data_IF_934412402086
#
_entry.id   IF_934412402086
#
_cell.length_a   1.000
_cell.length_b   1.000
_cell.length_c   1.000
_cell.angle_alpha   90.00
_cell.angle_beta   90.00
_cell.angle_gamma   90.00
#
_symmetry.space_group_name_H-M   'P 1'
#
loop_
_entity.id
_entity.type
_entity.pdbx_description
1 polymer ?
#
# COMPACT_ATOMS: atom_id res chain seq x y z
N UNK A 1 -12.41 -26.68 -41.10
CA UNK A 1 -13.51 -26.65 -42.16
C UNK A 1 -14.31 -25.10 -42.38
N UNK A 2 -15.80 -24.45 -41.61
CA UNK A 2 -16.11 -23.71 -42.18
C UNK A 2 -15.24 -22.64 -42.35
N UNK A 3 -14.34 -22.65 -41.13
CA UNK A 3 -13.35 -20.77 -40.73
C UNK A 3 -12.54 -20.70 -41.54
N UNK A 4 -11.75 -21.69 -41.79
CA UNK A 4 -10.65 -22.66 -42.73
C UNK A 4 -11.19 -21.89 -44.61
N UNK A 5 -12.20 -22.64 -44.88
CA UNK A 5 -12.79 -21.92 -46.14
C UNK A 5 -13.46 -20.46 -46.24
N UNK A 6 -13.98 -19.78 -44.89
CA UNK A 6 -13.93 -18.17 -45.06
C UNK A 6 -12.13 -17.50 -45.00
N UNK A 7 -11.39 -17.78 -44.18
CA UNK A 7 -9.93 -17.76 -44.43
C UNK A 7 -9.34 -17.41 -46.03
N UNK A 8 -9.84 -18.56 -46.39
CA UNK A 8 -9.34 -18.98 -48.42
C UNK A 8 -9.98 -17.85 -48.82
N UNK A 9 -11.61 -17.68 -48.41
CA UNK A 9 -12.49 -17.05 -48.77
C UNK A 9 -11.68 -15.90 -48.95
N UNK A 10 -11.74 -15.09 -47.78
CA UNK A 10 -10.93 -13.99 -47.66
C UNK A 10 -9.22 -13.07 -48.12
N UNK A 11 -8.85 -14.73 -48.57
CA UNK A 11 -7.56 -14.76 -49.72
C UNK A 11 -8.19 -14.44 -51.11
N UNK A 12 -9.72 -14.89 -51.08
CA UNK A 12 -10.37 -14.74 -52.70
C UNK A 12 -10.72 -13.25 -52.92
N UNK A 13 -11.14 -12.30 -52.06
CA UNK A 13 -11.52 -11.33 -51.64
C UNK A 13 -9.88 -10.06 -51.90
N UNK A 14 -8.96 -11.00 -52.42
CA UNK A 14 -7.63 -10.19 -53.30
C UNK A 14 -8.38 -9.91 -54.42
N UNK A 15 -9.40 -9.76 -55.18
CA UNK A 15 -10.20 -9.81 -56.62
C UNK A 15 -10.34 -8.49 -56.19
N UNK A 16 -10.28 -7.38 -55.24
CA UNK A 16 -10.75 -6.29 -54.99
C UNK A 16 -9.88 -5.32 -55.35
N UNK A 17 -8.75 -5.74 -54.64
CA UNK A 17 -7.69 -5.73 -54.64
C UNK A 17 -6.47 -5.29 -55.55
N UNK A 18 -6.39 -6.42 -56.35
CA UNK A 18 -5.78 -6.34 -57.67
C UNK A 18 -6.61 -5.28 -58.72
N UNK A 19 -8.04 -4.89 -58.29
CA UNK A 19 -9.13 -4.01 -59.38
C UNK A 19 -8.25 -3.09 -58.97
N UNK A 20 -8.26 -2.19 -57.88
CA UNK A 20 -7.68 -0.84 -57.07
C UNK A 20 -6.33 -0.58 -57.41
N UNK A 21 -5.52 -1.87 -57.08
CA UNK A 21 -3.81 -1.67 -58.03
C UNK A 21 -3.86 -1.47 -59.30
N UNK A 22 -5.02 -2.46 -59.78
CA UNK A 22 -5.08 -2.00 -61.33
C UNK A 22 -5.79 -0.83 -62.46
N UNK A 23 -6.77 -0.38 -61.68
CA UNK A 23 -7.64 0.79 -61.99
C UNK A 23 -7.56 2.13 -61.08
N UNK A 24 -6.22 2.22 -60.71
CA UNK A 24 -6.02 3.63 -60.36
C UNK A 24 -6.39 4.35 -61.41
N UNK A 25 -6.90 5.73 -61.12
CA UNK A 25 -7.76 6.80 -62.31
C UNK A 25 -6.39 7.41 -63.05
N UNK A 26 -6.30 7.19 -64.14
CA UNK A 26 -5.91 7.79 -64.87
C UNK A 26 -5.97 7.59 -66.56
N UNK A 27 -6.51 8.36 -67.43
CA UNK A 27 -7.03 7.69 -68.98
C UNK A 27 -5.70 7.49 -69.81
N UNK A 28 -5.75 6.16 -69.88
CA UNK A 28 -4.83 6.10 -71.33
C UNK A 28 -5.39 4.63 -72.15
N UNK A 29 -4.99 5.47 -73.15
CA UNK A 29 -5.59 4.23 -74.51
C UNK A 29 -4.25 3.94 -74.75
N UNK A 30 -4.43 1.85 -75.14
CA UNK A 30 -4.37 1.17 -75.61
C UNK A 30 -2.96 0.47 -75.06
N UNK A 31 -3.51 -0.56 -74.85
CA UNK A 31 -2.83 -2.19 -74.83
C UNK A 31 -1.72 -2.11 -73.44
N UNK A 32 -2.38 -2.81 -72.16
CA UNK A 32 -1.46 -3.68 -70.80
C UNK A 32 -1.08 -4.80 -71.79
N UNK A 33 0.41 -4.85 -72.37
CA UNK A 33 1.12 -6.02 -72.94
C UNK A 33 1.28 -6.51 -70.67
N UNK A 34 -0.20 -6.88 -70.58
CA UNK A 34 0.56 -7.43 -69.22
C UNK A 34 2.00 -9.09 -69.41
N UNK A 35 2.80 -8.60 -69.35
CA UNK A 35 4.15 -9.86 -69.49
C UNK A 35 3.66 -10.83 -68.77
N UNK A 36 3.30 -12.21 -69.71
CA UNK A 36 2.29 -13.32 -69.29
C UNK A 36 3.33 -14.44 -69.04
N UNK A 37 4.75 -13.86 -69.02
CA UNK A 37 5.33 -14.68 -68.66
C UNK A 37 5.71 -14.65 -67.23
N UNK A 38 5.83 -13.31 -66.67
CA UNK A 38 5.87 -12.59 -65.57
C UNK A 38 4.24 -13.44 -64.49
N UNK A 39 3.60 -13.12 -65.51
CA UNK A 39 2.29 -13.47 -64.92
C UNK A 39 2.10 -14.79 -64.08
N UNK A 40 2.39 -15.68 -65.36
CA UNK A 40 2.39 -17.43 -65.06
C UNK A 40 3.47 -17.69 -63.99
N UNK A 41 4.95 -17.21 -64.17
CA UNK A 41 5.45 -17.57 -62.94
C UNK A 41 5.22 -16.90 -61.78
N UNK A 42 4.62 -16.24 -61.73
CA UNK A 42 3.71 -15.93 -60.70
C UNK A 42 2.60 -16.71 -60.34
N UNK A 43 2.10 -16.76 -60.95
CA UNK A 43 0.79 -18.15 -60.64
C UNK A 43 1.59 -19.62 -59.91
N UNK A 44 2.49 -19.69 -60.84
CA UNK A 44 3.36 -21.08 -60.28
C UNK A 44 3.86 -20.75 -59.06
N UNK A 45 4.61 -19.79 -58.39
CA UNK A 45 5.17 -19.50 -57.60
C UNK A 45 4.23 -19.69 -56.65
N UNK A 46 2.67 -19.22 -56.62
CA UNK A 46 1.92 -19.12 -55.75
C UNK A 46 1.71 -20.80 -55.04
N UNK A 47 1.29 -21.26 -56.43
CA UNK A 47 1.00 -22.58 -56.41
C UNK A 47 1.83 -23.27 -55.51
N UNK A 48 3.14 -23.08 -55.74
CA UNK A 48 4.36 -24.39 -55.30
C UNK A 48 3.88 -23.55 -53.89
N UNK A 49 3.69 -22.60 -53.66
CA UNK A 49 4.05 -21.82 -51.84
C UNK A 49 2.66 -22.39 -51.57
N UNK A 50 1.60 -22.72 -52.21
CA UNK A 50 0.54 -23.46 -51.53
C UNK A 50 0.43 -24.51 -51.23
N UNK A 51 1.22 -25.31 -52.39
CA UNK A 51 1.55 -27.29 -51.93
C UNK A 51 2.41 -27.20 -50.51
N UNK A 52 3.43 -26.44 -50.53
CA UNK A 52 4.82 -26.95 -49.66
C UNK A 52 3.80 -26.60 -48.21
N UNK A 53 2.90 -25.13 -47.93
CA UNK A 53 1.90 -24.94 -46.62
C UNK A 53 0.93 -26.17 -46.65
N UNK A 54 0.04 -26.91 -47.65
CA UNK A 54 -0.24 -27.96 -47.27
C UNK A 54 -0.05 -29.06 -47.19
N UNK A 55 1.23 -29.28 -47.07
CA UNK A 55 2.55 -30.60 -47.05
C UNK A 55 3.09 -30.55 -45.23
N UNK A 56 3.38 -28.99 -44.87
CA UNK A 56 3.05 -28.84 -43.67
C UNK A 56 2.28 -29.25 -42.61
N UNK A 57 0.64 -28.45 -43.02
CA UNK A 57 -0.02 -28.71 -42.12
C UNK A 57 -0.48 -30.15 -42.02
N UNK A 58 -0.08 -31.18 -42.92
CA UNK A 58 -0.86 -32.32 -43.15
C UNK A 58 0.59 -33.31 -42.32
N UNK A 59 1.66 -32.37 -42.71
CA UNK A 59 2.79 -33.32 -41.39
C UNK A 59 2.53 -33.24 -40.09
N UNK A 60 2.38 -32.09 -39.69
CA UNK A 60 1.94 -31.48 -38.61
C UNK A 60 0.78 -32.13 -37.73
N UNK A 61 -0.18 -32.65 -38.62
CA UNK A 61 -1.44 -32.95 -38.12
C UNK A 61 -1.59 -34.52 -38.27
N UNK A 62 -0.62 -35.22 -38.72
CA UNK A 62 -0.50 -36.51 -38.27
C UNK A 62 0.65 -36.84 -37.41
N UNK A 63 1.68 -35.66 -37.22
CA UNK A 63 2.41 -36.25 -36.17
C UNK A 63 1.48 -36.28 -35.07
N UNK A 64 0.67 -35.06 -34.65
CA UNK A 64 -0.02 -34.97 -33.48
C UNK A 64 -1.20 -36.25 -33.38
N UNK A 65 -1.48 -36.80 -34.73
CA UNK A 65 -2.45 -38.09 -34.48
C UNK A 65 -1.70 -39.47 -33.99
N UNK A 66 -0.23 -39.35 -34.78
CA UNK A 66 0.28 -40.84 -34.22
C UNK A 66 0.81 -40.47 -32.06
N UNK A 67 0.40 -39.68 -31.65
CA UNK A 67 1.25 -39.59 -30.41
C UNK A 67 0.19 -40.80 -29.79
N UNK A 68 0.33 -41.29 -28.64
CA UNK A 68 0.00 -42.66 -28.59
C UNK A 68 -1.16 -42.35 -26.80
N UNK A 69 -1.23 -41.36 -26.20
CA UNK A 69 -2.19 -40.94 -25.45
C UNK A 69 -3.00 -39.57 -25.79
N UNK A 70 -3.81 -40.08 -25.84
CA UNK A 70 -5.01 -39.09 -26.23
C UNK A 70 -5.10 -38.05 -25.55
N UNK A 71 -4.19 -37.61 -23.95
CA UNK A 71 -4.28 -36.52 -23.29
C UNK A 71 -3.11 -35.52 -24.35
N UNK A 72 -2.20 -35.96 -24.55
CA UNK A 72 -0.93 -35.00 -25.66
C UNK A 72 -1.46 -35.01 -26.65
N UNK A 73 -2.80 -35.41 -26.84
CA UNK A 73 -3.17 -34.75 -28.46
C UNK A 73 -3.88 -33.45 -28.13
N UNK A 74 -4.29 -33.10 -27.17
CA UNK A 74 -5.59 -32.56 -26.70
C UNK A 74 -4.64 -30.77 -26.91
N UNK A 75 -3.18 -30.36 -26.12
CA UNK A 75 -2.82 -29.37 -26.24
C UNK A 75 -1.84 -28.64 -27.87
N UNK A 76 -1.83 -29.84 -28.70
CA UNK A 76 -1.41 -29.39 -29.79
C UNK A 76 -2.51 -29.15 -30.53
N UNK A 77 -4.07 -29.98 -30.41
CA UNK A 77 -5.15 -29.28 -31.09
C UNK A 77 -5.74 -27.97 -30.71
N UNK A 78 -5.42 -27.84 -29.29
CA UNK A 78 -5.63 -26.26 -29.07
C UNK A 78 -5.17 -25.31 -29.67
N UNK A 79 -3.80 -25.85 -29.19
CA UNK A 79 -2.48 -24.60 -29.92
C UNK A 79 -2.92 -24.22 -31.44
N UNK A 80 -3.41 -25.15 -32.59
CA UNK A 80 -3.85 -25.42 -33.91
C UNK A 80 -5.09 -24.57 -33.71
N UNK A 81 -5.96 -24.83 -32.92
CA UNK A 81 -7.76 -24.02 -32.77
C UNK A 81 -6.94 -22.60 -32.43
N UNK A 82 -6.35 -22.00 -32.21
CA UNK A 82 -5.88 -21.07 -31.31
C UNK A 82 -5.07 -19.68 -32.85
N UNK A 83 -3.71 -20.59 -33.65
CA UNK A 83 -3.19 -20.66 -34.42
C UNK A 83 -4.45 -20.20 -35.80
N UNK A 84 -5.15 -20.79 -36.00
CA UNK A 84 -6.03 -20.89 -37.21
C UNK A 84 -7.06 -19.38 -36.91
N UNK A 85 -6.75 -18.90 -35.25
CA UNK A 85 -8.15 -17.72 -35.23
C UNK A 85 -6.93 -16.35 -35.73
N UNK A 86 -5.69 -16.52 -36.17
CA UNK A 86 -4.77 -15.54 -36.37
C UNK A 86 -4.46 -15.50 -38.06
N UNK A 87 -3.97 -14.33 -38.13
CA UNK A 87 -3.76 -14.28 -39.90
C UNK A 87 -2.73 -15.06 -40.44
N UNK A 88 -3.13 -15.56 -41.58
CA UNK A 88 -2.80 -16.52 -42.24
C UNK A 88 -1.00 -17.22 -42.54
N UNK A 89 -0.37 -15.30 -42.24
CA UNK A 89 1.04 -15.89 -42.14
C UNK A 89 1.90 -16.37 -40.84
N UNK A 90 1.57 -15.72 -39.99
CA UNK A 90 1.38 -15.85 -38.05
C UNK A 90 0.84 -17.40 -38.31
N UNK A 91 0.10 -18.36 -38.47
CA UNK A 91 -0.21 -19.80 -39.21
C UNK A 91 0.77 -20.32 -39.39
N UNK A 92 1.01 -20.14 -40.78
CA UNK A 92 2.11 -20.36 -41.49
C UNK A 92 3.39 -20.86 -40.32
N UNK A 93 4.06 -19.62 -39.98
CA UNK A 93 5.33 -19.69 -38.74
C UNK A 93 5.09 -20.44 -37.35
N UNK A 94 3.62 -20.67 -37.00
CA UNK A 94 3.71 -21.38 -35.70
C UNK A 94 3.35 -22.68 -36.09
N UNK A 95 3.02 -23.36 -37.36
CA UNK A 95 2.89 -24.38 -37.98
C UNK A 95 4.45 -24.86 -38.44
N UNK A 96 5.09 -24.18 -38.84
CA UNK A 96 6.32 -24.63 -38.91
C UNK A 96 7.62 -24.68 -37.95
N UNK A 97 7.34 -23.67 -36.70
CA UNK A 97 7.47 -23.52 -35.29
C UNK A 97 7.55 -25.18 -34.76
N UNK A 98 5.63 -25.60 -34.75
CA UNK A 98 5.66 -26.61 -34.21
C UNK A 98 6.41 -27.92 -34.78
N UNK A 99 6.32 -27.72 -36.24
CA UNK A 99 6.68 -29.26 -37.09
C UNK A 99 8.67 -28.91 -36.26
N UNK A 100 9.37 -28.11 -36.16
CA UNK A 100 10.60 -28.17 -35.71
C UNK A 100 10.61 -28.61 -34.34
N UNK A 101 9.87 -28.06 -33.52
CA UNK A 101 9.13 -28.28 -31.51
C UNK A 101 9.30 -30.10 -31.27
N UNK A 102 8.47 -30.44 -32.48
CA UNK A 102 7.61 -31.66 -32.81
C UNK A 102 8.65 -32.72 -33.20
N UNK A 103 10.06 -31.90 -33.95
CA UNK A 103 10.68 -32.89 -34.33
C UNK A 103 10.26 -33.84 -35.25
N UNK A 104 9.43 -33.42 -36.10
CA UNK A 104 8.84 -34.45 -37.43
C UNK A 104 9.41 -34.56 -38.18
N UNK A 105 9.91 -35.69 -38.67
CA UNK A 105 10.22 -35.95 -40.24
C UNK A 105 9.09 -35.87 -41.25
N UNK A 106 9.90 -35.71 -42.60
CA UNK A 106 8.93 -35.23 -43.35
C UNK A 106 8.05 -36.47 -43.81
N UNK A 107 6.59 -36.50 -43.34
CA UNK A 107 5.88 -37.79 -43.33
C UNK A 107 4.99 -37.11 -45.14
N UNK A 108 5.30 -38.29 -46.10
CA UNK A 108 4.50 -38.40 -47.23
C UNK A 108 3.09 -37.82 -46.98
N UNK A 109 2.55 -36.96 -48.28
CA UNK A 109 1.15 -36.22 -48.18
C UNK A 109 0.03 -37.64 -48.25
N UNK A 110 -0.97 -37.93 -47.34
CA UNK A 110 -1.54 -38.90 -46.89
C UNK A 110 -2.87 -39.01 -48.07
N UNK A 111 -2.26 -40.66 -48.76
CA UNK A 111 -3.24 -40.55 -50.17
C UNK A 111 -4.72 -40.24 -50.21
N UNK A 112 -4.87 -40.26 -48.85
CA UNK A 112 -6.40 -39.82 -48.88
C UNK A 112 -7.14 -38.27 -49.19
N UNK A 113 -5.92 -37.48 -49.26
CA UNK A 113 -6.10 -35.85 -49.46
C UNK A 113 -5.76 -35.45 -51.25
N UNK A 114 -4.87 -36.40 -51.69
CA UNK A 114 -4.18 -36.60 -52.90
C UNK A 114 -5.47 -35.58 -53.79
N UNK A 115 -6.57 -35.83 -53.83
CA UNK A 115 -8.42 -35.30 -54.79
C UNK A 115 -7.92 -33.71 -54.35
N UNK A 116 -7.42 -33.46 -53.52
CA UNK A 116 -7.29 -31.73 -53.01
C UNK A 116 -5.40 -31.15 -54.00
N UNK A 117 -4.93 -31.62 -54.25
CA UNK A 117 -3.62 -31.35 -55.00
C UNK A 117 -3.94 -31.46 -56.17
N UNK A 118 -4.61 -33.08 -56.72
CA UNK A 118 -5.26 -32.83 -57.85
C UNK A 118 -5.80 -31.79 -58.69
N UNK A 119 -6.93 -31.13 -57.13
CA UNK A 119 -7.82 -30.04 -57.89
C UNK A 119 -6.94 -28.67 -57.72
N UNK A 120 -6.01 -28.12 -56.89
CA UNK A 120 -4.95 -27.73 -56.94
C UNK A 120 -4.37 -27.21 -58.82
N UNK A 121 -3.76 -28.79 -58.82
CA UNK A 121 -2.88 -29.21 -60.24
C UNK A 121 -4.48 -28.94 -61.52
N UNK A 122 -5.72 -29.15 -60.94
CA UNK A 122 -6.66 -28.90 -62.00
C UNK A 122 -7.03 -27.14 -62.67
N UNK A 123 -6.88 -26.26 -61.28
CA UNK A 123 -6.40 -25.39 -61.23
C UNK A 123 -5.22 -24.75 -61.97
N UNK A 124 -4.38 -25.08 -61.83
CA UNK A 124 -3.38 -24.55 -62.84
C UNK A 124 -3.97 -24.96 -63.85
N UNK A 125 -4.40 -26.08 -64.33
CA UNK A 125 -4.69 -26.68 -65.86
C UNK A 125 -6.43 -25.86 -66.37
N UNK A 126 -6.86 -25.37 -65.59
CA UNK A 126 -8.15 -24.61 -65.71
C UNK A 126 -8.27 -23.05 -66.50
N UNK A 127 -7.03 -22.22 -65.73
CA UNK A 127 -6.66 -21.00 -66.25
C UNK A 127 -6.44 -21.13 -67.78
N UNK A 128 -6.99 -20.14 -68.14
CA UNK A 128 -7.14 -20.43 -69.66
C UNK A 128 -5.83 -19.23 -70.08
N UNK A 129 -4.69 -19.89 -70.93
CA UNK A 129 -3.99 -18.98 -71.16
C UNK A 129 -4.78 -18.12 -72.51
N UNK A 130 -5.11 -16.69 -72.67
CA UNK A 130 -5.77 -16.16 -73.65
C UNK A 130 -4.70 -16.05 -74.45
N UNK A 131 -3.66 -17.18 -75.02
CA UNK A 131 -2.80 -16.40 -76.41
C UNK A 131 -3.48 -16.80 -77.63
N UNK A 132 -5.02 -17.20 -77.34
CA UNK A 132 -5.20 -17.64 -79.06
C UNK A 132 -6.53 -16.53 -79.87
N UNK A 133 -7.01 -15.49 -78.89
CA UNK A 133 -7.79 -14.55 -78.82
C UNK A 133 -6.90 -13.39 -79.56
N UNK A 134 -5.81 -13.19 -79.24
CA UNK A 134 -5.44 -11.69 -79.95
C UNK A 134 -5.04 -11.91 -81.73
N UNK A 135 -5.44 -12.24 -82.36
CA UNK A 135 -5.14 -12.68 -83.97
C UNK A 135 -6.15 -12.45 -84.34
N UNK A 136 -6.82 -11.09 -85.09
CA UNK A 136 -7.58 -10.80 -85.53
C UNK A 136 -6.86 -10.32 -86.90
N UNK A 137 -6.25 -11.22 -87.95
CA UNK A 137 -5.82 -11.69 -89.27
C UNK A 137 -6.59 -11.54 -90.49
N UNK A 138 -7.52 -10.79 -91.19
CA UNK A 138 -8.09 -10.98 -92.17
C UNK A 138 -7.58 -9.93 -93.03
N UNK A 139 -7.04 -10.56 -93.65
CA UNK A 139 -5.99 -9.63 -95.15
C UNK A 139 -6.65 -8.76 -95.68
N UNK A 140 -6.22 -7.29 -95.76
CA UNK A 140 -6.06 -6.18 -97.20
C UNK A 140 -5.65 -5.26 -97.08
N UNK A 141 -5.15 -4.39 -96.05
CA UNK A 141 -4.64 -3.11 -95.37
C UNK A 141 -2.90 -2.75 -95.88
N UNK A 142 -2.28 -3.77 -96.19
CA UNK A 142 -1.09 -4.08 -95.71
C UNK A 142 0.46 -3.66 -95.69
N UNK A 143 0.27 -2.02 -96.56
CA UNK A 143 1.19 -0.88 -96.52
C UNK A 143 1.09 0.22 -95.21
N UNK A 144 -0.08 1.13 -95.39
CA UNK A 144 0.08 1.97 -94.65
C UNK A 144 -0.09 2.38 -93.00
N UNK A 145 -0.91 0.95 -92.56
CA UNK A 145 -1.11 0.81 -91.46
C UNK A 145 0.27 0.08 -90.49
N UNK A 146 1.16 -0.54 -91.32
CA UNK A 146 2.27 -0.83 -91.26
C UNK A 146 3.65 0.35 -90.55
N UNK A 147 3.18 0.98 -91.60
CA UNK A 147 4.13 2.49 -91.77
C UNK A 147 3.66 3.45 -90.58
N UNK A 148 2.25 2.96 -90.39
CA UNK A 148 2.09 3.95 -89.14
C UNK A 148 2.31 3.68 -87.93
N UNK A 149 2.60 2.13 -87.70
CA UNK A 149 2.70 1.48 -86.75
C UNK A 149 4.27 1.78 -86.66
N UNK A 150 5.41 1.34 -87.43
CA UNK A 150 6.02 1.66 -87.26
C UNK A 150 6.55 2.85 -86.67
N UNK A 151 6.01 4.16 -87.38
CA UNK A 151 6.24 5.23 -87.07
C UNK A 151 5.75 5.79 -85.73
N UNK A 152 5.05 4.75 -85.18
CA UNK A 152 4.48 5.12 -83.57
C UNK A 152 5.57 4.56 -82.79
N UNK A 153 6.10 3.36 -83.31
CA UNK A 153 7.29 2.67 -82.73
C UNK A 153 8.20 3.56 -81.99
N UNK A 154 8.74 4.32 -83.32
CA UNK A 154 9.94 5.45 -83.42
C UNK A 154 9.67 6.62 -82.71
N UNK A 155 8.31 6.94 -82.68
CA UNK A 155 8.21 8.16 -81.76
C UNK A 155 7.97 7.85 -80.32
N UNK A 156 7.27 6.49 -79.65
CA UNK A 156 7.83 6.07 -78.66
C UNK A 156 9.21 6.00 -77.80
N UNK A 157 9.64 5.28 -78.76
CA UNK A 157 11.42 4.95 -78.78
C UNK A 157 12.02 6.16 -78.63
N UNK A 158 11.87 7.52 -79.26
CA UNK A 158 12.11 9.14 -79.43
C UNK A 158 11.54 9.63 -77.64
N UNK A 159 10.08 9.47 -77.70
CA UNK A 159 10.03 9.96 -76.34
C UNK A 159 10.59 8.93 -75.16
N UNK A 160 10.24 7.65 -75.00
CA UNK A 160 10.87 7.39 -73.85
C UNK A 160 12.53 7.09 -74.02
N UNK A 161 13.62 7.71 -74.72
CA UNK A 161 15.19 7.98 -74.83
C UNK A 161 14.87 9.42 -74.49
N UNK A 162 13.78 10.40 -74.29
CA UNK A 162 13.60 11.76 -74.22
C UNK A 162 13.18 11.73 -72.48
N UNK A 163 12.22 10.83 -72.05
CA UNK A 163 12.27 10.52 -70.56
C UNK A 163 13.27 10.12 -69.52
N UNK A 164 14.25 9.36 -70.07
CA UNK A 164 15.37 8.40 -69.94
C UNK A 164 16.62 9.81 -68.88
N UNK A 165 16.51 10.51 -70.71
CA UNK A 165 17.50 11.75 -70.30
C UNK A 165 17.24 12.32 -69.46
N UNK A 166 15.93 12.71 -69.28
CA UNK A 166 15.01 13.49 -68.51
C UNK A 166 15.22 12.66 -66.77
N UNK A 167 14.77 11.44 -66.70
CA UNK A 167 15.14 11.07 -65.07
C UNK A 167 16.46 10.93 -64.82
N UNK A 168 17.54 10.86 -65.97
CA UNK A 168 19.23 11.01 -65.48
C UNK A 168 19.43 12.72 -64.97
N UNK A 169 19.00 13.94 -65.95
CA UNK A 169 19.15 14.78 -65.56
C UNK A 169 18.77 15.33 -63.89
N UNK A 170 17.45 14.79 -63.92
CA UNK A 170 16.50 15.16 -62.22
C UNK A 170 17.21 14.32 -61.54
N UNK A 171 17.93 12.69 -61.88
CA UNK A 171 18.57 12.35 -60.67
C UNK A 171 19.93 12.58 -60.38
N UNK A 172 20.63 13.44 -61.20
CA UNK A 172 22.05 14.26 -60.93
C UNK A 172 21.92 15.00 -60.32
N UNK A 173 20.99 16.08 -60.69
CA UNK A 173 20.22 17.43 -59.28
C UNK A 173 20.09 16.80 -58.13
N UNK A 174 19.47 15.48 -57.78
CA UNK A 174 19.10 15.13 -56.88
C UNK A 174 20.52 14.85 -55.75
N UNK A 175 21.32 14.26 -56.62
CA UNK A 175 22.70 13.77 -55.78
C UNK A 175 23.60 14.83 -55.98
N UNK A 176 23.15 15.57 -56.63
CA UNK A 176 24.25 17.34 -56.32
C UNK A 176 23.82 17.90 -55.39
N UNK A 177 21.98 18.19 -54.95
CA UNK A 177 21.74 18.35 -53.34
C UNK A 177 21.78 17.62 -52.28
N UNK A 178 21.94 16.00 -52.63
CA UNK A 178 22.45 15.53 -51.37
C UNK A 178 23.82 15.93 -51.28
N UNK A 179 24.91 16.19 -51.84
CA UNK A 179 26.30 16.00 -51.89
C UNK A 179 25.98 17.80 -50.84
N UNK A 180 25.73 18.81 -51.57
CA UNK A 180 25.35 20.27 -50.72
C UNK A 180 25.02 19.38 -49.24
N UNK A 181 23.93 19.07 -48.88
CA UNK A 181 22.93 19.16 -48.09
C UNK A 181 23.95 18.27 -46.87
N UNK A 182 25.01 17.24 -47.38
CA UNK A 182 25.87 16.73 -46.35
C UNK A 182 27.31 17.40 -46.12
N UNK A 183 27.54 18.48 -46.95
CA UNK A 183 28.42 19.29 -46.92
C UNK A 183 27.85 20.68 -45.63
N UNK A 184 26.86 20.94 -46.25
CA UNK A 184 26.34 22.06 -45.14
C UNK A 184 25.81 21.65 -44.00
N UNK A 185 25.67 20.15 -43.35
CA UNK A 185 25.46 19.33 -42.62
C UNK A 185 26.78 19.14 -41.45
N UNK A 186 27.89 18.57 -42.06
CA UNK A 186 29.14 18.64 -41.92
C UNK A 186 29.75 20.11 -41.26
N UNK A 187 29.35 20.82 -42.02
CA UNK A 187 29.79 22.16 -41.33
C UNK A 187 28.66 22.86 -40.33
N UNK A 188 27.58 22.96 -40.34
CA UNK A 188 26.54 22.99 -38.82
C UNK A 188 26.99 22.22 -38.12
N UNK A 189 27.38 20.92 -37.98
CA UNK A 189 28.36 20.10 -37.13
C UNK A 189 29.05 20.37 -36.71
N UNK A 190 30.13 21.21 -37.48
CA UNK A 190 31.46 21.67 -37.04
C UNK A 190 31.18 22.66 -36.01
N UNK A 191 30.53 23.69 -36.72
CA UNK A 191 30.03 24.91 -36.03
C UNK A 191 29.41 24.91 -34.53
N UNK A 192 28.34 23.89 -34.36
CA UNK A 192 27.58 23.45 -32.85
C UNK A 192 29.17 23.43 -32.03
N UNK A 193 29.63 21.86 -32.79
CA UNK A 193 30.80 21.73 -31.56
C UNK A 193 32.02 22.43 -31.34
N UNK A 194 32.53 23.56 -32.21
CA UNK A 194 33.28 24.90 -31.76
C UNK A 194 32.46 25.83 -30.60
N UNK A 195 30.98 25.99 -31.09
CA UNK A 195 30.67 26.57 -29.99
C UNK A 195 30.01 25.95 -28.60
N UNK A 196 30.07 24.86 -28.27
CA UNK A 196 30.27 23.45 -27.19
C UNK A 196 31.88 24.04 -26.78
N UNK A 197 32.55 23.66 -27.49
CA UNK A 197 34.22 23.79 -27.29
C UNK A 197 34.29 25.38 -26.51
N UNK A 198 33.83 26.08 -27.17
CA UNK A 198 34.72 27.26 -26.50
C UNK A 198 33.94 27.60 -25.04
N UNK A 199 32.33 27.75 -25.18
CA UNK A 199 31.37 27.26 -24.01
C UNK A 199 31.58 26.77 -22.71
N UNK A 200 32.54 25.41 -23.37
CA UNK A 200 33.16 24.66 -22.16
C UNK A 200 34.30 25.08 -21.62
N UNK A 201 35.32 26.02 -22.41
CA UNK A 201 36.65 26.48 -21.87
C UNK A 201 36.07 27.73 -20.78
N UNK A 202 35.00 28.37 -21.53
CA UNK A 202 34.84 29.62 -20.59
C UNK A 202 34.06 29.09 -19.32
N UNK A 203 33.30 28.17 -19.56
CA UNK A 203 32.54 27.43 -17.83
C UNK A 203 33.81 27.07 -17.21
N UNK A 204 35.45 26.41 -17.88
CA UNK A 204 35.95 25.82 -17.04
C UNK A 204 36.86 27.25 -16.24
N UNK A 205 36.94 28.38 -17.27
CA UNK A 205 37.42 29.70 -16.70
C UNK A 205 37.23 30.02 -15.45
N UNK A 206 35.55 30.21 -15.73
CA UNK A 206 34.69 31.06 -14.41
C UNK A 206 34.85 29.90 -13.42
N UNK A 207 34.76 29.21 -13.62
CA UNK A 207 35.02 27.83 -12.31
C UNK A 207 36.25 28.20 -11.89
N UNK A 208 37.31 28.28 -12.52
CA UNK A 208 39.10 27.88 -11.66
C UNK A 208 38.79 29.53 -11.20
N UNK A 209 38.28 30.35 -11.67
CA UNK A 209 38.75 31.91 -10.70
C UNK A 209 37.43 31.78 -9.73
N UNK A 210 36.37 31.22 -9.57
CA UNK A 210 34.90 31.01 -8.54
C UNK A 210 35.91 30.60 -7.76
N UNK A 211 36.82 28.99 -7.91
CA UNK A 211 37.40 28.26 -6.81
C UNK A 211 38.23 28.98 -6.49
N UNK A 212 39.61 29.59 -7.27
CA UNK A 212 40.43 30.30 -6.46
C UNK A 212 40.28 31.38 -5.62
N UNK A 213 38.98 32.26 -6.07
CA UNK A 213 38.21 33.40 -4.87
C UNK A 213 37.86 32.62 -3.29
N UNK A 214 37.25 31.41 -3.73
CA UNK A 214 36.89 30.43 -2.67
C UNK A 214 38.37 30.20 -1.93
N UNK A 215 39.03 29.82 -1.90
CA UNK A 215 40.11 29.36 -1.47
C UNK A 215 40.82 30.93 -0.62
N UNK A 216 40.74 31.94 -1.49
CA UNK A 216 40.99 33.14 -0.70
C UNK A 216 40.29 33.63 -0.01
N UNK A 217 39.06 33.92 -0.24
CA UNK A 217 38.13 33.54 1.43
C UNK A 217 38.38 32.95 2.22
N UNK A 218 38.92 31.51 2.13
CA UNK A 218 38.95 30.67 3.33
C UNK A 218 40.14 31.01 3.79
N UNK A 219 41.06 30.89 3.02
CA UNK A 219 42.37 32.08 3.65
C UNK A 219 42.47 32.41 4.71
N UNK A 220 41.58 33.84 4.06
CA UNK A 220 41.08 34.84 4.93
C UNK A 220 40.22 35.21 5.98
N UNK A 221 39.42 34.31 6.12
CA UNK A 221 38.27 33.32 7.18
C UNK A 221 39.35 32.76 8.30
N UNK A 222 40.20 31.53 7.73
CA UNK A 222 41.37 31.16 8.72
C UNK A 222 42.40 32.32 9.37
N UNK A 223 42.78 33.06 8.74
CA UNK A 223 43.11 33.83 9.06
C UNK A 223 42.74 34.87 10.26
N UNK A 224 41.49 35.59 10.18
CA UNK A 224 40.50 36.25 11.07
C UNK A 224 40.17 35.79 11.72
N UNK A 225 39.98 34.23 11.71
CA UNK A 225 39.33 33.46 13.29
C UNK A 225 40.85 33.09 14.22
N UNK A 226 42.02 32.76 13.32
CA UNK A 226 43.43 33.29 14.31
C UNK A 226 43.75 34.44 14.74
N UNK A 227 43.23 35.30 13.90
CA UNK A 227 43.52 36.83 14.49
C UNK A 227 42.79 37.07 15.80
N UNK A 228 41.61 36.21 15.95
CA UNK A 228 40.27 36.78 17.25
C UNK A 228 40.72 35.57 18.28
N UNK A 229 41.02 34.53 17.97
CA UNK A 229 42.25 33.70 19.18
C UNK A 229 43.16 33.85 19.39
N UNK A 230 43.86 35.06 18.77
CA UNK A 230 44.99 35.73 19.60
C UNK A 230 44.96 37.33 20.01
N UNK A 231 43.26 37.78 19.92
CA UNK A 231 42.87 38.58 20.90
C UNK A 231 42.71 38.37 21.82
N UNK A 232 43.28 38.86 22.70
CA UNK A 232 43.50 38.59 24.29
C UNK A 232 41.78 38.94 25.07
N UNK A 233 41.11 40.07 24.37
CA UNK A 233 40.00 40.45 24.77
C UNK A 233 38.85 39.79 24.58
N UNK A 234 38.78 39.27 23.37
CA UNK A 234 37.64 38.02 22.97
C UNK A 234 37.92 36.79 23.89
N UNK A 235 39.47 36.28 24.28
CA UNK A 235 39.57 35.20 24.70
C UNK A 235 39.07 35.27 26.43
N UNK A 236 39.50 36.56 27.18
CA UNK A 236 39.25 36.65 28.26
C UNK A 236 37.60 36.93 28.68
N UNK A 237 36.61 37.86 27.25
CA UNK A 237 35.56 37.37 27.20
C UNK A 237 34.75 36.65 27.08
N UNK A 238 35.21 35.13 26.41
CA UNK A 238 34.96 33.95 26.38
C UNK A 238 35.17 33.55 27.94
N UNK A 239 36.53 33.18 28.18
CA UNK A 239 36.78 33.15 29.82
C UNK A 239 35.34 33.55 30.87
N UNK A 240 35.46 34.68 30.70
CA UNK A 240 34.54 35.84 31.61
C UNK A 240 32.81 34.68 31.28
N UNK A 241 32.61 34.95 30.26
CA UNK A 241 31.32 34.10 30.02
C UNK A 241 31.20 32.24 30.67
N UNK A 242 32.18 31.66 30.42
CA UNK A 242 32.24 30.26 30.44
C UNK A 242 32.69 30.49 32.27
N UNK A 243 32.97 31.46 33.52
CA UNK A 243 33.08 31.12 34.43
C UNK A 243 31.53 31.57 34.93
N UNK A 244 30.96 32.49 34.54
CA UNK A 244 29.60 32.88 34.54
C UNK A 244 28.63 31.83 34.50
N UNK A 245 28.80 31.48 33.87
CA UNK A 245 27.98 29.56 33.18
C UNK A 245 28.12 28.55 34.38
N UNK A 246 29.62 28.20 34.75
CA UNK A 246 30.07 27.77 35.76
C UNK A 246 29.18 28.04 37.27
N UNK A 247 29.17 29.59 37.65
CA UNK A 247 28.70 29.94 38.34
C UNK A 247 27.54 29.89 38.58
N UNK A 248 26.43 29.78 37.98
CA UNK A 248 25.04 29.75 37.39
C UNK A 248 24.67 28.23 37.34
N UNK A 249 25.20 27.34 37.12
CA UNK A 249 25.09 26.26 37.23
C UNK A 249 25.35 25.30 38.66
N UNK A 250 26.80 26.07 39.30
CA UNK A 250 26.47 25.73 41.00
C UNK A 250 25.64 26.49 41.71
N UNK A 251 25.13 27.81 41.08
CA UNK A 251 23.42 28.07 41.83
C UNK A 251 22.61 27.35 41.21
N UNK A 252 22.41 26.72 40.37
CA UNK A 252 21.37 26.41 40.14
C UNK A 252 21.27 24.90 40.80
N UNK A 253 22.46 24.04 41.57
CA UNK A 253 22.69 22.75 41.92
C UNK A 253 22.30 22.87 43.28
N UNK A 254 22.73 24.10 43.44
CA UNK A 254 22.26 24.54 45.29
C UNK A 254 21.01 24.81 45.43
N UNK A 255 20.12 25.59 44.28
CA UNK A 255 18.83 25.64 44.84
C UNK A 255 17.94 24.52 44.50
N UNK A 256 18.74 23.49 43.60
CA UNK A 256 18.07 22.01 43.67
C UNK A 256 17.99 21.18 44.73
N UNK A 257 19.36 21.31 45.47
CA UNK A 257 19.73 20.95 46.67
C UNK A 257 18.46 21.61 48.06
N UNK A 258 18.65 22.65 47.86
CA UNK A 258 17.60 23.51 49.01
C UNK A 258 16.29 23.37 48.64
N UNK A 259 15.53 23.12 47.54
CA UNK A 259 13.97 22.82 47.19
C UNK A 259 13.88 21.09 47.77
N UNK A 260 15.57 20.37 47.59
CA UNK A 260 15.06 19.08 48.12
C UNK A 260 15.16 18.82 49.42
N UNK A 261 15.99 19.66 50.16
CA UNK A 261 15.90 19.64 51.60
C UNK A 261 14.64 20.54 52.58
N UNK A 262 13.80 21.37 51.48
CA UNK A 262 12.54 21.80 51.92
C UNK A 262 11.61 21.01 51.65
N UNK A 263 11.15 20.18 50.55
CA UNK A 263 10.64 19.04 50.50
C UNK A 263 10.89 17.96 51.28
N UNK A 264 11.72 17.78 52.22
CA UNK A 264 11.80 16.52 53.03
C UNK A 264 11.35 17.23 54.36
N UNK A 265 11.96 18.29 54.98
CA UNK A 265 11.88 19.06 56.16
C UNK A 265 10.44 19.52 55.90
N UNK A 266 9.77 19.89 55.38
CA UNK A 266 8.80 20.52 55.46
C UNK A 266 7.67 19.77 54.38
N UNK A 267 7.78 19.16 53.04
CA UNK A 267 6.98 18.59 52.31
C UNK A 267 6.27 17.54 52.65
N UNK A 268 7.20 16.78 53.41
CA UNK A 268 7.12 15.17 53.45
C UNK A 268 6.16 15.53 55.01
N UNK A 269 6.51 16.21 56.31
CA UNK A 269 5.19 16.59 56.88
C UNK A 269 4.77 17.19 57.37
N UNK A 270 4.34 17.85 55.86
CA UNK A 270 3.01 18.46 55.37
C UNK A 270 2.24 17.64 54.97
N UNK A 271 2.71 16.29 54.31
CA UNK A 271 1.95 15.46 53.75
C UNK A 271 1.28 14.48 54.86
N UNK A 272 2.30 14.21 55.70
CA UNK A 272 1.88 13.28 57.13
C UNK A 272 1.19 14.12 57.86
N UNK A 273 0.96 15.42 58.53
CA UNK A 273 -0.29 16.01 59.11
C UNK A 273 -1.25 16.71 57.92
N UNK A 274 -1.44 16.61 56.95
CA UNK A 274 -2.69 16.23 55.99
C UNK A 274 -3.59 14.99 55.62
N UNK A 275 -2.70 14.03 56.57
CA UNK A 275 -3.12 12.67 56.40
C UNK A 275 -3.62 12.31 57.95
N UNK A 276 -2.96 13.17 58.80
CA UNK A 276 -3.82 13.33 60.45
C UNK A 276 -4.77 13.92 60.55
N UNK A 277 -5.00 15.11 59.83
CA UNK A 277 -6.15 16.16 59.52
C UNK A 277 -7.22 15.41 58.97
N UNK A 278 -7.27 14.80 57.97
CA UNK A 278 -8.17 13.97 57.31
C UNK A 278 -8.21 12.45 58.32
N UNK A 279 -7.92 11.84 59.28
CA UNK A 279 -8.03 11.05 59.83
C UNK A 279 -8.96 11.40 61.55
N UNK A 280 -8.56 12.56 61.43
CA UNK A 280 -8.95 13.68 62.80
C UNK A 280 -10.53 13.72 62.26
N UNK A 281 -10.55 14.36 61.13
CA UNK A 281 -12.15 14.94 60.15
C UNK A 281 -12.76 13.57 60.14
N UNK A 282 -12.20 12.17 60.08
CA UNK A 282 -13.19 10.89 59.99
C UNK A 282 -13.51 10.34 61.47
N UNK A 283 -12.47 10.86 62.62
CA UNK A 283 -12.59 10.33 63.26
C UNK A 283 -13.76 11.11 64.43
N UNK A 284 -13.72 12.80 64.19
CA UNK A 284 -15.23 13.27 64.49
C UNK A 284 -16.35 13.60 63.57
N UNK A 285 -16.42 12.62 62.34
CA UNK A 285 -17.32 12.32 61.67
C UNK A 285 -17.88 10.94 62.43
N UNK A 286 -16.93 10.25 62.92
CA UNK A 286 -17.43 9.01 63.54
C UNK A 286 -17.89 9.21 64.87
N UNK A 287 -17.33 10.05 65.29
CA UNK A 287 -17.25 10.25 66.80
C UNK A 287 -19.32 11.17 67.03
N UNK A 288 -19.53 11.52 66.37
CA UNK A 288 -21.00 12.07 65.57
C UNK A 288 -22.04 11.37 65.31
N UNK A 289 -21.83 10.28 64.40
CA UNK A 289 -22.63 9.35 63.80
C UNK A 289 -22.46 8.43 64.76
N UNK A 290 -21.92 7.50 65.25
CA UNK A 290 -21.23 6.47 65.36
C UNK A 290 -21.93 6.41 67.20
N UNK A 291 -20.46 7.12 68.02
CA UNK A 291 -20.22 7.18 69.68
C UNK A 291 -21.64 8.05 69.99
N UNK A 292 -21.30 9.62 69.89
CA UNK A 292 -22.48 10.14 70.65
C UNK A 292 -23.97 9.23 70.58
N UNK A 293 -24.63 9.08 69.51
CA UNK A 293 -25.87 8.25 69.21
C UNK A 293 -26.04 6.94 70.22
N UNK A 294 -24.43 6.43 70.34
CA UNK A 294 -24.59 5.14 71.56
C UNK A 294 -24.45 5.44 72.74
N UNK A 295 -23.64 6.89 73.16
CA UNK A 295 -23.46 7.05 74.34
C UNK A 295 -25.14 7.64 74.90
N UNK A 296 -25.83 8.42 74.16
CA UNK A 296 -27.40 8.76 74.39
C UNK A 296 -28.15 7.68 74.59
N UNK A 297 -27.96 6.59 74.15
CA UNK A 297 -29.14 5.40 73.94
C UNK A 297 -28.28 4.57 75.20
N UNK A 298 -27.22 4.71 75.44
CA UNK A 298 -26.62 4.58 76.84
C UNK A 298 -27.11 5.34 78.37
N UNK A 299 -27.28 6.34 78.21
CA UNK A 299 -27.53 7.49 79.01
C UNK A 299 -29.16 6.88 79.37
N UNK A 300 -30.07 7.06 78.04
CA UNK A 300 -31.62 6.85 78.39
C UNK A 300 -31.92 5.47 78.79
N UNK A 301 -30.87 4.15 78.44
CA UNK A 301 -31.25 2.85 79.22
C UNK A 301 -30.93 2.89 80.74
N UNK A 302 -29.43 3.61 81.22
CA UNK A 302 -29.71 4.07 82.47
C UNK A 302 -30.34 4.93 83.31
N UNK A 303 -30.86 5.82 82.73
CA UNK A 303 -32.30 6.55 83.28
C UNK A 303 -33.19 5.73 83.87
N UNK A 304 -33.62 5.01 82.27
CA UNK A 304 -34.63 3.74 82.83
C UNK A 304 -34.49 2.82 83.59
N UNK A 305 -33.29 1.97 84.10
CA UNK A 305 -32.85 1.63 84.98
C UNK A 305 -32.86 1.96 86.03
N UNK A 306 -32.08 3.33 86.47
CA UNK A 306 -32.36 3.61 87.41
C UNK A 306 -34.18 4.03 88.02
N UNK A 307 -34.86 4.34 87.51
CA UNK A 307 -36.67 4.69 87.54
C UNK A 307 -37.03 3.31 87.90
N UNK A 308 -36.64 2.12 87.28
CA UNK A 308 -37.01 0.63 87.11
C UNK A 308 -36.64 0.33 88.83
N UNK A 309 -35.34 0.61 89.14
CA UNK A 309 -34.57 0.37 90.63
C UNK A 309 -35.73 1.15 91.28
N UNK A 310 -35.52 2.51 91.53
CA UNK A 310 -36.40 3.59 92.41
C UNK A 310 -37.67 2.57 92.59
N UNK A 311 -38.40 2.42 91.49
CA UNK A 311 -39.93 1.40 91.89
C UNK A 311 -40.06 0.76 92.50
N UNK A 312 -38.66 -0.72 92.12
CA UNK A 312 -38.43 -1.60 93.16
C UNK A 312 -38.53 -1.25 94.25
N UNK A 313 -37.26 -0.53 94.67
CA UNK A 313 -37.50 0.11 95.56
C UNK A 313 -38.35 0.66 96.48
N UNK A 314 -39.19 1.18 95.83
CA UNK A 314 -40.63 2.23 96.51
C UNK A 314 -41.20 0.66 97.07
N UNK A 315 -41.70 -0.18 95.94
CA UNK A 315 -42.22 -1.77 96.34
C UNK A 315 -42.12 -2.09 97.51
N UNK A 316 -40.47 -2.33 97.36
CA UNK A 316 -40.01 -3.14 99.19
C UNK A 316 -40.22 -2.79 100.09
N UNK A 317 -39.94 -1.42 99.92
CA UNK A 317 -40.35 -0.15 100.88
C UNK A 317 -42.04 -0.14 101.16
N UNK A 318 -43.00 -0.16 100.47
CA UNK A 318 -44.27 -0.22 100.69
C UNK A 318 -44.52 -1.87 101.29
N UNK A 319 -43.94 -2.48 100.65
CA UNK A 319 -43.94 -4.12 101.20
C UNK A 319 -43.63 -4.37 102.91
N UNK A 320 -42.37 -3.87 103.16
CA UNK A 320 -41.86 -3.75 104.63
C UNK A 320 -42.59 -2.88 105.42
N UNK A 321 -43.19 -1.91 105.01
CA UNK A 321 -43.92 -0.50 105.60
C UNK A 321 -45.68 -1.92 106.15
N UNK A 322 -46.28 -2.01 105.41
CA UNK A 322 -47.20 -3.38 105.11
C UNK A 322 -46.96 -4.52 106.23
N UNK A 323 -46.08 -5.37 106.15
CA UNK A 323 -45.34 -6.00 107.41
C UNK A 323 -45.16 -5.16 108.79
N UNK A 324 -44.59 -4.21 108.67
CA UNK A 324 -44.36 -3.36 110.45
C UNK A 324 -45.32 -3.34 110.97
N UNK A 325 -46.47 -2.56 110.25
CA UNK A 325 -47.86 -2.46 110.34
C UNK A 325 -48.63 -3.20 111.19
N UNK A 326 -48.48 -5.00 110.05
CA UNK A 326 -49.18 -5.42 111.04
C UNK A 326 -48.12 -6.57 112.23
N UNK A 327 -47.40 -6.04 112.42
CA UNK A 327 -46.38 -6.46 113.29
C UNK A 327 -47.14 -5.79 114.69
N UNK A 328 -46.82 -4.17 114.08
CA UNK A 328 -47.13 -3.31 115.64
C UNK A 328 -48.68 -4.31 116.15
N UNK A 329 -49.97 -4.16 115.17
CA UNK A 329 -50.76 -4.27 115.43
C UNK A 329 -51.07 -5.88 116.13
N UNK A 330 -50.01 -6.86 116.15
CA UNK A 330 -49.58 -8.08 116.35
C UNK A 330 -49.24 -8.08 117.87
N UNK A 331 -48.36 -7.04 118.03
CA UNK A 331 -47.81 -6.43 119.48
C UNK A 331 -48.81 -5.82 120.32
N UNK A 332 -49.36 -5.36 119.63
CA UNK A 332 -50.65 -3.88 120.40
C UNK A 332 -51.83 -5.00 120.98
N UNK A 333 -52.40 -6.21 120.15
CA UNK A 333 -52.95 -6.69 120.38
C UNK A 333 -52.48 -8.04 121.63
N UNK A 334 -51.27 -8.76 121.46
CA UNK A 334 -50.19 -9.10 122.49
C UNK A 334 -50.61 -8.49 123.74
N UNK A 335 -49.89 -7.03 123.79
CA UNK A 335 -49.69 -6.17 124.77
C UNK A 335 -50.93 -5.78 125.60
N UNK A 336 -52.48 -5.61 124.77
CA UNK A 336 -53.74 -6.14 125.28
C UNK A 336 -54.15 -7.42 126.28
N UNK A 337 -53.61 -8.19 125.67
CA UNK A 337 -53.76 -9.36 125.97
C UNK A 337 -53.18 -10.08 127.36
N UNK A 338 -51.85 -9.04 127.58
CA UNK A 338 -51.09 -9.46 128.77
C UNK A 338 -51.38 -8.48 130.02
N UNK A 339 -51.62 -6.92 129.86
CA UNK A 339 -52.06 -6.12 130.70
C UNK A 339 -53.43 -6.45 131.59
N UNK A 340 -54.63 -7.10 130.66
CA UNK A 340 -55.04 -7.78 130.80
C UNK A 340 -55.21 -8.92 131.76
N UNK A 341 -54.22 -9.56 131.69
CA UNK A 341 -53.41 -10.87 132.99
C UNK A 341 -52.78 -9.92 134.29
N UNK A 342 -51.65 -8.83 134.30
CA UNK A 342 -51.20 -8.22 134.81
C UNK A 342 -51.93 -7.57 136.08
N UNK A 343 -52.90 -6.67 135.73
CA UNK A 343 -53.47 -5.86 136.97
C UNK A 343 -53.85 -6.69 138.03
N UNK A 344 -53.38 -7.56 138.54
CA UNK A 344 -53.52 -8.59 139.98
C UNK A 344 -52.69 -9.09 140.96
N UNK A 345 -51.51 -7.78 141.19
CA UNK A 345 -50.68 -8.21 141.84
C UNK A 345 -49.89 -6.60 142.55
N UNK A 346 -49.44 -6.45 144.24
CA UNK A 346 -48.56 -5.00 144.36
C UNK A 346 -47.27 -5.25 144.86
N UNK A 347 -46.63 -4.47 145.30
CA UNK A 347 -45.01 -4.46 146.29
C UNK A 347 -44.85 -3.33 147.08
N UNK A 348 -43.81 -3.25 147.62
CA UNK A 348 -43.09 -2.14 148.80
C UNK A 348 -41.36 -2.33 148.18
N UNK A 349 -40.25 -1.49 148.94
CA UNK A 349 -39.17 -0.73 148.92
C UNK A 349 -38.42 -0.30 150.06
N UNK A 350 -37.09 0.11 150.56
CA UNK A 350 -36.17 -0.44 149.69
C UNK A 350 -34.93 0.63 149.52
N UNK A 351 -33.93 0.83 150.59
CA UNK A 351 -32.76 1.61 149.88
C UNK A 351 -31.47 1.22 150.90
N UNK A 352 -29.88 1.32 151.04
CA UNK A 352 -28.96 2.39 150.19
C UNK A 352 -27.48 2.56 150.65
N UNK A 353 -26.75 2.38 149.69
CA UNK A 353 -25.01 2.56 150.30
C UNK A 353 -24.17 1.40 149.96
N UNK A 354 -22.95 1.88 149.87
CA UNK A 354 -22.04 2.91 148.76
C UNK A 354 -20.54 2.30 149.01
N UNK A 355 -19.64 3.10 147.96
CA UNK A 355 -17.97 3.51 147.92
C UNK A 355 -17.34 1.80 147.35
N UNK A 356 -16.69 2.23 146.93
CA UNK A 356 -15.12 2.07 146.51
C UNK A 356 -14.38 1.21 145.51
N UNK A 357 -13.22 2.10 144.84
CA UNK A 357 -11.56 1.69 144.29
C UNK A 357 -11.87 0.42 143.82
N UNK A 358 -11.32 0.17 142.35
CA UNK A 358 -10.11 0.30 141.94
C UNK A 358 -9.26 -1.08 140.41
N UNK A 359 -8.54 -0.82 139.91
CA UNK A 359 -7.98 -1.67 139.06
C UNK A 359 -7.57 -2.64 137.88
N UNK A 360 -7.00 -1.84 136.59
CA UNK A 360 -6.08 -3.17 135.99
C UNK A 360 -6.91 -3.60 134.81
N UNK A 361 -6.70 -3.98 133.70
CA UNK A 361 -6.55 -4.59 132.66
C UNK A 361 -6.83 -6.26 133.09
N UNK A 362 -7.30 -6.92 131.73
CA UNK A 362 -6.62 -7.41 131.35
C UNK A 362 -8.33 -7.93 129.76
#
# INVERSE_FOLDING_TARGET
MLKMNQLFANKISFSSWIDDAVYGKEDLPFGRALDFQRRKQWIDSIVEELQDNLELFFSVMTGIQNFRSKLKQIEPRKEIAQLVRLNAGNLIDGLRLMHKDMKLSKIEFPEKYDHILREVENLRRKLPIETELLLPYKRKRFRDEKLQWITAILANKARIRHLEKRMQSMQAALDEAKLENFALNDRSRREIQEIIDDSEMELSDVKHAADSEFAHLQEESSRKVLDLDMNNEYRDLVNEHNSKRRKITKLTVQLQLWIKKYDKFVGEPMKEMKTLEDDVDRFMEWKETVYEPQVEKYRQLKVSVELFESALMEEQAKQFSKEHAARVIQRAWRAARELRKSKKKPKKKGKKGLKGKSKKNK
#
